data_IF_557998851479
#
_entry.id   IF_557998851479
#
_cell.length_a   1.000
_cell.length_b   1.000
_cell.length_c   1.000
_cell.angle_alpha   90.00
_cell.angle_beta   90.00
_cell.angle_gamma   90.00
#
_symmetry.space_group_name_H-M   'P 1'
#
loop_
_entity.id
_entity.type
_entity.pdbx_description
1 polymer ?
#
# COMPACT_ATOMS: atom_id res chain seq x y z
N UNK A 1 30.31 -2.98 24.78
CA UNK A 1 30.00 -2.03 25.50
C UNK A 1 29.65 -2.03 26.36
N UNK A 2 29.63 -1.05 27.63
CA UNK A 2 29.10 -1.55 28.98
C UNK A 2 27.80 -1.15 28.73
N UNK A 3 27.47 -1.68 29.90
CA UNK A 3 25.93 -1.08 30.38
C UNK A 3 25.57 -0.05 31.23
N UNK A 4 26.70 1.11 31.25
CA UNK A 4 26.47 2.04 31.57
C UNK A 4 26.27 3.60 29.80
N UNK A 5 27.56 2.26 29.11
CA UNK A 5 27.46 3.08 27.58
C UNK A 5 26.32 3.24 26.65
N UNK A 6 25.18 1.73 27.27
CA UNK A 6 23.52 1.73 26.49
C UNK A 6 22.81 3.03 27.41
N UNK A 7 23.11 2.86 28.32
CA UNK A 7 22.38 4.12 29.09
C UNK A 7 22.02 5.87 28.81
N UNK A 8 23.24 5.55 28.62
CA UNK A 8 23.54 7.08 27.72
C UNK A 8 22.99 7.12 26.19
N UNK A 9 23.38 5.99 25.94
CA UNK A 9 23.08 5.84 24.33
C UNK A 9 21.28 6.34 24.18
N UNK A 10 20.93 5.93 25.11
CA UNK A 10 19.72 5.54 25.48
C UNK A 10 18.62 6.91 25.77
N UNK A 11 19.20 7.74 26.90
CA UNK A 11 19.30 8.75 27.02
C UNK A 11 19.49 10.01 25.98
N UNK A 12 20.39 9.97 25.14
CA UNK A 12 20.63 10.62 23.98
C UNK A 12 19.41 10.52 23.05
N UNK A 13 19.09 9.07 22.58
CA UNK A 13 18.39 9.07 21.38
C UNK A 13 16.78 9.49 21.96
N UNK A 14 16.57 9.90 23.29
CA UNK A 14 15.18 10.14 24.16
C UNK A 14 15.49 11.79 23.93
N UNK A 15 16.56 12.23 24.14
CA UNK A 15 16.56 13.65 24.41
C UNK A 15 16.57 14.24 22.68
N UNK A 16 16.66 13.86 21.83
CA UNK A 16 16.53 13.68 20.38
C UNK A 16 15.41 13.42 20.12
N UNK A 17 14.48 12.99 20.63
CA UNK A 17 13.37 12.83 20.20
C UNK A 17 12.55 14.08 21.10
N UNK A 18 12.73 14.35 21.96
CA UNK A 18 12.00 15.48 22.64
C UNK A 18 12.29 16.40 22.25
N UNK A 19 13.28 17.21 21.52
CA UNK A 19 13.42 18.24 21.04
C UNK A 19 13.03 18.21 19.76
N UNK A 20 13.06 17.16 18.91
CA UNK A 20 11.91 16.79 17.56
C UNK A 20 11.12 17.24 17.69
N UNK A 21 9.76 16.84 18.87
CA UNK A 21 8.94 16.75 19.25
C UNK A 21 8.41 18.11 19.79
N UNK A 22 9.46 19.13 20.50
CA UNK A 22 9.07 20.35 20.29
C UNK A 22 9.04 21.32 19.55
N UNK A 23 10.09 20.85 18.64
CA UNK A 23 10.39 22.01 17.37
C UNK A 23 8.75 21.70 16.16
N UNK A 24 8.15 20.26 16.45
CA UNK A 24 6.97 20.05 15.79
C UNK A 24 6.03 20.83 16.54
N UNK A 25 5.88 20.60 18.35
CA UNK A 25 4.90 21.51 18.61
C UNK A 25 4.66 22.92 18.14
N UNK A 26 6.14 23.78 18.24
CA UNK A 26 6.50 25.18 18.17
C UNK A 26 5.53 25.40 16.42
N UNK A 27 6.17 24.60 15.84
CA UNK A 27 5.87 24.75 14.53
C UNK A 27 4.05 24.58 14.60
N UNK A 28 3.37 23.84 14.78
CA UNK A 28 2.30 23.56 14.72
C UNK A 28 1.63 24.83 15.66
N UNK A 29 2.14 25.32 16.45
CA UNK A 29 1.80 26.76 17.20
C UNK A 29 1.67 27.91 16.04
N UNK A 30 3.07 28.15 15.45
CA UNK A 30 3.09 28.80 14.46
C UNK A 30 1.96 29.09 13.53
N UNK A 31 1.67 27.79 13.26
CA UNK A 31 0.43 27.25 11.77
C UNK A 31 -0.92 27.85 11.91
N UNK A 32 -0.99 27.94 13.53
CA UNK A 32 -2.59 28.28 14.26
C UNK A 32 -2.81 29.63 14.12
N UNK A 33 -1.33 30.11 14.68
CA UNK A 33 -2.07 31.84 15.17
C UNK A 33 -1.87 31.95 16.21
N UNK A 34 -2.14 33.60 16.60
CA UNK A 34 -2.48 33.79 18.10
C UNK A 34 -3.35 33.12 18.30
N UNK A 35 -3.98 32.16 18.94
CA UNK A 35 -5.54 32.15 19.47
C UNK A 35 -5.95 33.47 19.76
N UNK A 36 -6.81 34.45 19.00
CA UNK A 36 -7.49 35.44 19.32
C UNK A 36 -8.09 34.57 20.35
N UNK A 37 -8.37 34.89 21.29
CA UNK A 37 -8.82 35.09 22.59
C UNK A 37 -10.73 36.13 22.48
N UNK A 38 -11.41 35.21 21.81
CA UNK A 38 -12.60 35.40 21.46
C UNK A 38 -13.10 35.60 22.80
N UNK A 39 -13.54 37.05 23.69
CA UNK A 39 -14.08 36.99 24.26
C UNK A 39 -15.49 37.03 24.47
N UNK A 40 -15.61 35.37 24.71
CA UNK A 40 -17.12 35.20 24.92
C UNK A 40 -18.07 35.36 25.75
N UNK A 41 -18.19 37.00 25.65
CA UNK A 41 -19.24 37.51 26.73
C UNK A 41 -20.64 37.05 26.22
N UNK A 42 -20.99 36.45 26.98
CA UNK A 42 -22.08 36.17 26.51
C UNK A 42 -22.90 34.89 25.98
N UNK A 43 -22.63 33.56 26.59
CA UNK A 43 -24.03 32.36 27.10
C UNK A 43 -23.95 32.06 28.27
N UNK A 44 -25.11 32.35 28.62
CA UNK A 44 -26.21 31.98 29.87
C UNK A 44 -25.99 30.17 30.68
N UNK A 45 -25.67 30.12 31.55
CA UNK A 45 -26.15 28.65 32.38
C UNK A 45 -26.08 27.86 31.95
N UNK A 46 -27.20 27.85 30.67
CA UNK A 46 -28.04 26.80 30.60
C UNK A 46 -27.30 25.66 29.43
N UNK A 47 -27.05 24.07 30.17
CA UNK A 47 -26.95 22.73 29.36
C UNK A 47 -25.30 22.57 29.48
N UNK A 48 -24.72 22.56 29.74
CA UNK A 48 -22.94 21.95 30.14
C UNK A 48 -22.95 20.90 30.03
N UNK A 49 -23.89 20.10 30.78
CA UNK A 49 -24.05 18.84 31.16
C UNK A 49 -23.92 17.74 29.44
N UNK A 50 -25.02 18.46 28.36
CA UNK A 50 -25.01 17.83 27.12
C UNK A 50 -23.51 17.54 26.12
N UNK A 51 -23.08 18.82 26.11
CA UNK A 51 -22.11 18.94 25.41
C UNK A 51 -20.94 17.69 25.85
N UNK A 52 -21.07 17.55 27.10
CA UNK A 52 -20.29 17.14 28.21
C UNK A 52 -20.14 15.46 27.96
N UNK A 53 -21.40 15.20 27.30
CA UNK A 53 -22.05 13.75 27.44
C UNK A 53 -21.93 13.40 25.72
N UNK A 54 -21.98 14.45 24.85
CA UNK A 54 -21.13 14.57 23.31
C UNK A 54 -19.81 13.98 23.04
N UNK A 55 -19.11 14.72 24.24
CA UNK A 55 -17.61 14.32 24.14
C UNK A 55 -17.06 13.24 24.59
N UNK A 56 -18.09 12.64 25.52
CA UNK A 56 -17.73 11.51 26.40
C UNK A 56 -18.24 10.34 25.45
N UNK A 57 -19.17 9.77 24.68
CA UNK A 57 -19.60 9.59 23.56
C UNK A 57 -18.73 9.25 22.56
N UNK A 58 -18.26 10.32 22.31
CA UNK A 58 -16.69 10.38 21.09
C UNK A 58 -15.24 10.28 21.33
N UNK A 59 -15.33 10.00 22.66
CA UNK A 59 -13.89 9.16 23.62
C UNK A 59 -14.14 7.84 23.42
N UNK A 60 -15.20 7.21 23.83
CA UNK A 60 -15.78 6.21 23.77
C UNK A 60 -15.66 5.26 22.40
N UNK A 61 -15.67 6.08 21.54
CA UNK A 61 -15.90 5.32 20.14
C UNK A 61 -14.65 5.10 19.40
N UNK A 62 -13.60 6.26 19.79
CA UNK A 62 -12.41 5.96 19.23
C UNK A 62 -11.58 4.73 20.14
N UNK A 63 -11.52 4.48 21.35
CA UNK A 63 -10.95 3.59 22.11
C UNK A 63 -11.40 2.34 21.74
N UNK A 64 -12.94 1.88 21.02
CA UNK A 64 -13.47 1.14 20.30
C UNK A 64 -12.51 0.42 18.59
N UNK A 65 -12.49 1.78 18.34
CA UNK A 65 -11.57 1.54 16.89
C UNK A 65 -9.95 1.13 17.30
N UNK A 66 -9.28 1.52 18.03
CA UNK A 66 -8.25 1.33 18.70
C UNK A 66 -7.92 -0.56 18.94
N UNK A 67 -8.71 -1.09 20.04
CA UNK A 67 -8.96 -1.85 20.20
C UNK A 67 -9.45 -3.28 18.90
N UNK A 68 -9.92 -2.99 17.77
CA UNK A 68 -10.15 -3.61 16.75
C UNK A 68 -8.79 -3.75 15.85
N UNK A 69 -7.98 -2.93 15.87
CA UNK A 69 -6.79 -2.73 15.04
C UNK A 69 -6.22 -3.09 15.95
N UNK A 70 -5.66 -4.21 16.48
CA UNK A 70 -4.67 -5.26 17.16
C UNK A 70 -4.12 -5.94 15.89
N UNK A 71 -3.24 -5.24 15.30
CA UNK A 71 -2.09 -5.89 14.65
C UNK A 71 -0.80 -4.89 14.42
N UNK A 72 -0.31 -6.12 15.66
CA UNK A 72 0.96 -6.19 15.10
C UNK A 72 1.88 -5.13 14.70
N UNK A 73 2.38 -3.87 15.10
CA UNK A 73 3.74 -3.15 14.11
C UNK A 73 4.93 -4.21 14.36
N UNK A 74 5.47 -5.44 13.71
CA UNK A 74 6.43 -5.60 13.76
C UNK A 74 7.03 -4.88 13.16
N UNK A 75 8.04 -4.21 14.32
CA UNK A 75 9.54 -3.59 13.40
C UNK A 75 10.27 -4.36 12.13
N UNK A 76 10.84 -4.02 11.16
CA UNK A 76 11.78 -4.70 10.06
C UNK A 76 13.46 -4.36 10.99
N UNK A 77 13.44 -5.94 11.04
CA UNK A 77 15.21 -6.30 12.13
C UNK A 77 15.81 -6.52 10.90
N UNK A 78 16.94 -5.56 11.20
CA UNK A 78 18.41 -5.67 10.47
C UNK A 78 18.94 -7.42 10.08
N UNK A 79 18.98 -8.19 9.20
CA UNK A 79 19.82 -9.21 9.03
C UNK A 79 21.10 -8.85 7.88
N UNK A 80 21.85 -9.17 8.23
CA UNK A 80 23.03 -9.89 7.62
C UNK A 80 23.28 -9.64 6.36
N UNK A 81 24.27 -9.39 5.58
CA UNK A 81 25.63 -9.30 4.54
C UNK A 81 25.78 -10.36 4.29
N UNK A 82 24.93 -11.36 3.22
CA UNK A 82 25.92 -12.60 2.79
C UNK A 82 25.77 -12.18 1.13
N UNK A 83 27.40 -12.16 0.92
CA UNK A 83 27.69 -12.00 -0.37
C UNK A 83 27.61 -13.58 -0.90
N UNK A 84 27.23 -13.73 -1.41
CA UNK A 84 27.31 -14.91 -2.61
C UNK A 84 27.20 -14.90 -4.02
N UNK A 85 28.39 -15.20 -5.00
CA UNK A 85 28.81 -15.41 -6.02
C UNK A 85 28.18 -16.71 -6.50
N UNK A 86 27.28 -16.81 -7.61
CA UNK A 86 27.30 -17.50 -8.17
C UNK A 86 26.44 -17.13 -9.72
N UNK A 87 27.56 -17.64 -10.55
CA UNK A 87 27.42 -17.79 -11.66
C UNK A 87 26.31 -18.84 -12.15
N UNK A 88 25.53 -18.67 -12.84
CA UNK A 88 25.00 -20.54 -13.83
C UNK A 88 24.49 -19.91 -15.29
N UNK A 89 25.47 -20.42 -15.96
CA UNK A 89 25.55 -21.18 -17.14
C UNK A 89 24.65 -21.82 -17.65
N UNK A 90 23.89 -21.78 -18.50
CA UNK A 90 23.45 -22.33 -19.67
C UNK A 90 23.29 -23.83 -20.11
N UNK A 91 21.50 -24.12 -20.75
CA UNK A 91 21.08 -25.20 -21.08
C UNK A 91 21.06 -26.69 -20.48
N UNK A 92 19.51 -27.18 -20.51
CA UNK A 92 18.90 -27.99 -21.53
C UNK A 92 17.51 -28.18 -21.66
N UNK A 93 16.74 -28.22 -23.25
CA UNK A 93 15.74 -28.98 -23.61
C UNK A 93 15.20 -29.57 -22.75
N UNK A 94 13.49 -29.15 -22.74
CA UNK A 94 12.78 -30.48 -22.92
C UNK A 94 11.62 -30.21 -23.48
N UNK A 95 11.17 -30.87 -24.89
CA UNK A 95 10.59 -30.22 -25.96
C UNK A 95 8.99 -30.58 -25.40
N UNK A 96 8.06 -29.76 -25.03
CA UNK A 96 6.81 -29.93 -25.07
C UNK A 96 5.98 -29.57 -26.22
N UNK A 97 6.20 -30.40 -27.35
CA UNK A 97 5.03 -29.45 -28.41
C UNK A 97 3.57 -29.53 -28.71
N UNK A 98 3.47 -27.90 -28.11
CA UNK A 98 1.93 -27.70 -28.22
C UNK A 98 1.65 -27.26 -29.56
N UNK A 99 1.47 -27.64 -30.28
CA UNK A 99 0.63 -26.98 -31.78
C UNK A 99 0.06 -25.96 -31.31
N UNK A 100 0.83 -24.74 -31.88
CA UNK A 100 0.17 -23.59 -31.72
C UNK A 100 -0.17 -23.18 -33.17
N UNK A 101 -1.69 -22.98 -32.99
CA UNK A 101 -2.27 -22.66 -34.35
C UNK A 101 -1.86 -21.46 -34.87
N UNK A 102 -1.22 -21.30 -36.38
CA UNK A 102 -0.80 -20.26 -36.72
C UNK A 102 -2.19 -19.44 -36.98
N UNK A 103 -2.52 -18.32 -36.23
CA UNK A 103 -3.37 -17.27 -36.92
C UNK A 103 -2.08 -16.39 -37.47
N UNK A 104 -2.09 -16.60 -38.63
CA UNK A 104 -1.35 -15.29 -39.63
C UNK A 104 -2.50 -13.90 -39.52
N UNK A 105 -1.53 -13.01 -38.77
CA UNK A 105 -2.70 -11.72 -38.62
C UNK A 105 -1.93 -10.88 -37.22
N UNK A 106 -1.17 -11.37 -36.49
CA UNK A 106 -0.85 -10.29 -35.57
C UNK A 106 0.43 -9.58 -35.98
N UNK A 107 -0.19 -8.18 -36.71
CA UNK A 107 0.62 -7.56 -36.62
C UNK A 107 1.58 -7.01 -34.94
N UNK A 108 2.08 -7.40 -34.62
CA UNK A 108 2.96 -7.47 -33.16
C UNK A 108 3.33 -5.87 -33.56
N UNK A 109 2.55 -5.14 -32.83
CA UNK A 109 3.24 -3.56 -32.65
C UNK A 109 4.43 -4.09 -31.13
N UNK A 110 5.29 -3.78 -32.02
CA UNK A 110 6.65 -3.73 -31.39
C UNK A 110 6.92 -2.60 -31.06
N UNK A 111 6.12 -2.47 -29.59
CA UNK A 111 6.07 -1.90 -28.44
C UNK A 111 7.97 -1.59 -27.93
N UNK A 112 8.90 -0.70 -28.04
CA UNK A 112 9.91 -0.70 -27.63
C UNK A 112 9.88 -0.80 -26.42
N UNK A 113 10.67 -2.06 -25.64
CA UNK A 113 10.71 -2.14 -23.98
C UNK A 113 11.74 -1.01 -23.35
N UNK A 114 11.17 -0.55 -22.81
CA UNK A 114 11.47 0.75 -22.00
C UNK A 114 12.07 0.42 -20.51
N UNK A 115 13.54 0.76 -20.57
CA UNK A 115 14.93 0.27 -19.74
C UNK A 115 14.28 1.41 -18.51
N UNK A 116 13.85 0.26 -17.40
CA UNK A 116 13.46 0.86 -16.10
C UNK A 116 14.31 0.74 -15.15
N UNK A 117 14.65 2.20 -14.31
CA UNK A 117 16.13 2.41 -13.28
C UNK A 117 15.18 1.61 -12.07
N UNK A 118 16.07 0.77 -11.67
CA UNK A 118 15.41 0.07 -10.42
C UNK A 118 16.87 0.41 -9.25
N UNK A 119 16.40 -0.01 -8.20
CA UNK A 119 17.30 -0.23 -6.97
C UNK A 119 17.62 1.40 -6.62
N UNK A 120 19.15 1.78 -5.63
CA UNK A 120 19.43 2.87 -5.77
C UNK A 120 19.72 3.69 -6.54
N UNK A 121 19.62 3.62 -7.90
CA UNK A 121 19.24 4.64 -9.26
C UNK A 121 18.23 5.21 -9.52
N UNK A 122 17.18 4.81 -8.47
CA UNK A 122 15.81 5.35 -8.62
C UNK A 122 15.67 6.97 -7.69
N UNK A 123 16.73 6.60 -6.69
CA UNK A 123 17.61 8.08 -6.22
C UNK A 123 17.57 9.56 -6.92
N UNK A 124 18.37 9.08 -8.41
CA UNK A 124 18.78 9.88 -8.63
C UNK A 124 17.84 10.45 -9.58
N UNK A 125 16.87 9.85 -10.26
CA UNK A 125 15.77 10.49 -11.24
C UNK A 125 15.80 11.96 -10.67
N UNK A 126 15.21 12.75 -11.42
CA UNK A 126 14.50 14.04 -11.77
C UNK A 126 13.29 14.03 -10.88
N UNK A 127 12.79 14.74 -10.17
CA UNK A 127 11.39 15.53 -9.48
C UNK A 127 10.78 15.63 -11.13
N UNK A 128 9.78 14.95 -11.38
CA UNK A 128 8.56 16.34 -12.42
C UNK A 128 7.44 17.14 -11.87
N UNK A 129 7.83 18.13 -12.39
CA UNK A 129 7.07 19.50 -12.52
C UNK A 129 5.68 19.48 -11.51
N UNK A 130 5.49 19.63 -10.72
CA UNK A 130 4.32 19.42 -10.03
C UNK A 130 3.54 21.07 -9.47
N UNK A 131 2.64 21.23 -10.21
CA UNK A 131 1.89 22.53 -9.91
C UNK A 131 1.73 22.96 -8.66
N UNK A 132 1.65 22.15 -7.67
CA UNK A 132 1.36 22.00 -6.14
C UNK A 132 2.99 22.63 -5.66
N UNK A 133 3.55 21.90 -5.89
CA UNK A 133 5.02 21.80 -5.61
C UNK A 133 6.01 23.57 -5.82
N UNK A 134 5.36 23.72 -7.28
CA UNK A 134 5.77 24.71 -7.51
C UNK A 134 5.28 26.37 -7.26
N UNK A 135 4.16 25.97 -7.06
CA UNK A 135 3.76 27.41 -5.46
C UNK A 135 4.06 27.25 -4.51
N UNK A 136 4.12 26.25 -3.49
CA UNK A 136 5.00 26.17 -2.25
C UNK A 136 6.18 26.51 -2.31
N UNK A 137 7.34 26.04 -3.45
CA UNK A 137 8.47 26.42 -3.88
C UNK A 137 8.76 27.90 -4.03
N UNK A 138 7.89 28.68 -5.10
CA UNK A 138 7.83 30.22 -5.61
C UNK A 138 7.54 30.44 -4.20
N UNK A 139 6.59 30.30 -3.09
CA UNK A 139 6.18 31.05 -1.91
C UNK A 139 7.49 31.18 -1.13
N UNK A 140 8.04 29.98 -1.05
CA UNK A 140 9.27 29.27 0.16
C UNK A 140 10.64 30.22 -0.99
N UNK A 141 10.37 31.25 -2.08
CA UNK A 141 11.28 32.21 -2.33
C UNK A 141 12.82 30.78 -2.93
N UNK A 142 12.17 29.77 -3.25
CA UNK A 142 13.40 28.64 -3.88
C UNK A 142 13.02 29.47 -5.36
N UNK A 143 14.50 28.59 -6.00
CA UNK A 143 14.34 28.51 -7.79
C UNK A 143 13.68 27.63 -8.40
N UNK A 144 13.47 27.39 -9.67
CA UNK A 144 12.89 26.38 -10.00
C UNK A 144 13.95 24.69 -10.03
N UNK A 145 15.19 25.34 -10.26
CA UNK A 145 15.99 24.15 -10.29
C UNK A 145 15.94 23.65 -8.88
N UNK A 146 16.22 24.34 -7.99
CA UNK A 146 16.55 23.84 -6.61
C UNK A 146 15.04 23.06 -6.02
N UNK A 147 13.80 23.43 -6.50
CA UNK A 147 12.44 22.94 -6.28
C UNK A 147 12.48 21.74 -7.19
N UNK A 148 13.00 21.49 -8.42
CA UNK A 148 13.17 20.43 -8.95
C UNK A 148 13.74 19.28 -8.51
N UNK A 149 14.68 19.48 -7.79
CA UNK A 149 15.73 18.64 -6.74
C UNK A 149 14.99 17.94 -5.67
N UNK A 150 14.25 18.86 -4.92
CA UNK A 150 13.50 18.80 -3.89
C UNK A 150 12.30 18.20 -3.65
N UNK A 151 11.51 18.57 -5.16
CA UNK A 151 10.30 17.83 -5.23
C UNK A 151 10.58 16.47 -5.43
N UNK A 152 9.58 15.61 -4.19
CA UNK A 152 9.31 14.30 -4.13
C UNK A 152 8.01 13.79 -4.60
N UNK A 153 7.24 15.07 -5.33
CA UNK A 153 5.68 14.17 -5.82
C UNK A 153 5.89 13.42 -6.35
N UNK A 154 5.54 12.33 -6.58
CA UNK A 154 5.41 11.38 -7.66
C UNK A 154 3.98 11.23 -8.19
N UNK A 155 4.00 11.88 -9.88
CA UNK A 155 2.76 11.60 -10.25
C UNK A 155 1.76 10.41 -9.77
N UNK A 156 0.79 10.17 -9.30
CA UNK A 156 0.22 8.83 -9.65
C UNK A 156 -0.02 8.60 -10.90
N UNK A 157 0.71 7.73 -11.25
CA UNK A 157 0.19 6.90 -12.56
C UNK A 157 -1.25 6.64 -12.81
N UNK A 158 -1.84 7.57 -13.64
CA UNK A 158 -3.21 6.64 -13.59
C UNK A 158 -3.17 5.95 -14.80
N UNK A 159 -3.26 4.70 -14.76
CA UNK A 159 -3.70 3.60 -15.86
C UNK A 159 -4.80 4.20 -16.78
N UNK A 160 -4.39 3.71 -18.11
CA UNK A 160 -5.44 3.99 -18.88
C UNK A 160 -6.59 3.01 -18.87
N UNK A 161 -7.81 3.57 -18.83
CA UNK A 161 -9.11 2.74 -18.55
C UNK A 161 -9.34 1.71 -19.85
N UNK A 162 -9.15 0.44 -19.19
CA UNK A 162 -9.36 -0.39 -20.39
C UNK A 162 -10.19 -0.32 -21.15
N UNK A 163 -10.42 -1.20 -22.48
CA UNK A 163 -11.59 -1.09 -23.30
C UNK A 163 -12.86 -1.89 -22.28
N UNK A 164 -13.68 -1.27 -22.97
CA UNK A 164 -15.22 -1.79 -22.34
C UNK A 164 -15.34 -2.94 -23.13
N UNK A 165 -15.38 -4.39 -21.69
CA UNK A 165 -15.34 -5.55 -22.07
C UNK A 165 -13.74 -5.99 -22.05
N UNK A 166 -12.67 -5.65 -21.80
CA UNK A 166 -11.33 -6.23 -22.32
C UNK A 166 -11.16 -6.93 -20.92
N UNK A 167 -11.76 -6.82 -20.29
CA UNK A 167 -12.17 -7.48 -18.12
C UNK A 167 -13.36 -8.86 -18.68
N UNK A 168 -13.80 -8.51 -19.25
CA UNK A 168 -14.99 -9.58 -19.57
C UNK A 168 -14.77 -10.99 -19.64
N UNK A 169 -14.63 -11.57 -18.28
CA UNK A 169 -14.16 -12.64 -18.03
C UNK A 169 -15.24 -13.84 -18.66
N UNK A 170 -16.70 -13.12 -19.15
CA UNK A 170 -17.77 -13.89 -19.91
C UNK A 170 -16.73 -14.33 -21.46
N UNK A 171 -16.13 -15.65 -21.20
CA UNK A 171 -16.18 -16.46 -22.34
C UNK A 171 -17.64 -16.82 -23.26
N UNK A 172 -17.54 -16.33 -24.47
CA UNK A 172 -18.77 -16.55 -25.11
C UNK A 172 -19.45 -18.18 -24.77
N UNK A 173 -20.85 -17.92 -24.72
CA UNK A 173 -21.27 -19.63 -23.95
C UNK A 173 -20.89 -20.77 -24.97
N UNK A 174 -20.20 -21.68 -24.47
CA UNK A 174 -19.81 -22.73 -25.30
C UNK A 174 -21.31 -23.52 -25.61
N UNK A 175 -21.26 -24.25 -26.47
CA UNK A 175 -22.61 -24.89 -26.85
C UNK A 175 -22.79 -25.97 -25.89
N UNK A 176 -21.73 -26.30 -25.23
CA UNK A 176 -21.81 -27.46 -24.15
C UNK A 176 -22.49 -26.59 -22.80
N UNK A 177 -22.37 -25.80 -22.59
CA UNK A 177 -22.70 -24.75 -21.19
C UNK A 177 -24.17 -24.34 -21.62
N UNK A 178 -24.51 -24.40 -22.49
CA UNK A 178 -25.88 -23.67 -23.08
C UNK A 178 -26.60 -24.90 -23.12
N UNK A 179 -26.64 -26.37 -23.67
CA UNK A 179 -27.16 -27.39 -23.66
C UNK A 179 -27.01 -28.32 -21.87
N UNK A 180 -26.04 -27.81 -21.11
CA UNK A 180 -25.96 -27.40 -19.82
C UNK A 180 -27.15 -26.51 -18.94
N UNK A 181 -27.47 -25.88 -19.63
CA UNK A 181 -28.43 -24.74 -18.94
C UNK A 181 -30.19 -24.76 -19.50
N UNK A 182 -30.10 -25.45 -20.13
CA UNK A 182 -31.18 -25.88 -21.14
C UNK A 182 -32.04 -27.50 -20.97
N UNK A 183 -30.71 -28.22 -20.03
CA UNK A 183 -31.14 -29.61 -19.88
C UNK A 183 -32.29 -29.33 -18.22
N UNK A 184 -32.85 -29.56 -18.63
CA UNK A 184 -33.86 -29.94 -16.94
C UNK A 184 -33.11 -30.25 -16.17
N UNK A 185 -32.88 -29.76 -14.99
CA UNK A 185 -32.32 -29.87 -14.07
C UNK A 185 -32.65 -30.96 -13.26
N UNK A 186 -32.56 -32.60 -13.33
CA UNK A 186 -33.11 -33.82 -12.81
C UNK A 186 -32.50 -33.88 -11.64
N UNK A 187 -32.89 -33.45 -10.18
CA UNK A 187 -32.18 -33.61 -9.27
C UNK A 187 -31.75 -34.65 -8.79
N UNK A 188 -32.24 -36.23 -9.62
CA UNK A 188 -32.18 -37.65 -8.96
C UNK A 188 -30.30 -38.14 -9.28
N UNK A 189 -29.40 -37.60 -9.86
CA UNK A 189 -28.07 -37.61 -9.98
C UNK A 189 -27.44 -37.39 -9.14
N UNK A 190 -27.58 -36.67 -7.92
CA UNK A 190 -26.98 -36.49 -6.81
C UNK A 190 -26.23 -37.71 -6.70
N UNK A 191 -25.23 -38.60 -6.63
CA UNK A 191 -24.78 -39.85 -6.07
C UNK A 191 -24.34 -38.81 -4.71
N UNK A 192 -24.98 -39.68 -3.71
CA UNK A 192 -24.37 -39.45 -1.95
C UNK A 192 -22.76 -39.83 -2.59
N UNK A 193 -22.41 -38.15 -1.56
CA UNK A 193 -20.56 -38.69 -1.74
C UNK A 193 -20.10 -39.97 -1.33
N UNK A 194 -19.23 -40.37 -1.89
CA UNK A 194 -18.91 -41.87 -1.99
C UNK A 194 -18.07 -41.78 -0.25
N UNK A 195 -18.57 -42.69 0.71
CA UNK A 195 -17.54 -42.67 2.20
C UNK A 195 -16.35 -43.22 1.72
N UNK A 196 -14.97 -42.40 1.99
CA UNK A 196 -13.93 -42.49 2.18
C UNK A 196 -13.70 -43.12 2.74
N UNK A 197 -13.58 -44.59 3.06
CA UNK A 197 -13.15 -45.08 3.81
C UNK A 197 -11.81 -45.26 4.68
N UNK A 198 -11.26 -44.19 5.32
CA UNK A 198 -9.81 -44.27 5.88
C UNK A 198 -9.25 -45.17 5.86
N UNK A 199 -8.35 -45.79 5.17
CA UNK A 199 -7.57 -46.82 5.84
C UNK A 199 -6.74 -46.32 6.80
N UNK A 200 -6.81 -46.96 8.17
CA UNK A 200 -5.49 -46.62 8.82
C UNK A 200 -4.12 -47.59 8.56
N UNK A 201 -3.01 -46.03 8.10
CA UNK A 201 -2.09 -46.47 7.71
C UNK A 201 -0.95 -46.84 9.28
N UNK A 202 -1.18 -48.65 9.21
CA UNK A 202 -0.08 -49.06 10.36
C UNK A 202 1.43 -48.54 10.00
N UNK A 203 1.82 -47.70 10.46
CA UNK A 203 3.44 -47.84 10.57
C UNK A 203 3.74 -48.59 11.13
N UNK A 204 4.43 -49.58 11.02
CA UNK A 204 5.13 -50.60 11.07
C UNK A 204 6.78 -50.03 11.49
#
# INVERSE_FOLDING_TARGET
MSAIEKKYALRARLDAKLKFLRCRHESMKALLGPEEEVDVEGAGDEDCSEVRQQIAHHMASEQSIRVALGKEFKAPCSTAVHTGQQERQKQEQTSISVDRLSLAGSSSLAVPHQVTVRGKARKGLPGRPCTSCQQFYKAAGLSEQEASEVCRHKAKFTPVKSPKGYWDVRLPSTPEMLARQTAPFSPEKISPPRKVVRRKFNFN
#
